data_IF_031228732860
#
_entry.id   IF_031228732860
#
_cell.length_a   1.000
_cell.length_b   1.000
_cell.length_c   1.000
_cell.angle_alpha   90.00
_cell.angle_beta   90.00
_cell.angle_gamma   90.00
#
_symmetry.space_group_name_H-M   'P 1'
#
loop_
_entity.id
_entity.type
_entity.pdbx_description
1 polymer ?
#
# COMPACT_ATOMS: atom_id res chain seq x y z
N UNK A 1 -7.80 19.26 -1.58
CA UNK A 1 -7.93 17.96 -1.58
C UNK A 1 -7.84 17.67 -3.53
N UNK A 2 -7.34 16.64 -4.53
CA UNK A 2 -7.50 16.03 -5.40
C UNK A 2 -6.39 16.32 -6.25
N UNK A 3 -5.12 16.42 -6.35
CA UNK A 3 -4.32 16.36 -7.33
C UNK A 3 -3.36 14.77 -7.58
N UNK A 4 -3.67 14.68 -5.84
CA UNK A 4 -2.99 13.24 -5.99
C UNK A 4 -3.07 11.97 -7.36
N UNK A 5 -4.46 12.00 -6.82
CA UNK A 5 -5.09 11.06 -8.08
C UNK A 5 -5.25 10.85 -10.02
N UNK A 6 -4.87 12.84 -9.69
CA UNK A 6 -4.92 12.89 -11.02
C UNK A 6 -3.29 12.82 -12.03
N UNK A 7 -2.11 12.22 -11.07
CA UNK A 7 -1.44 11.81 -11.48
C UNK A 7 -0.75 10.32 -11.32
N UNK A 8 -1.90 9.90 -10.71
CA UNK A 8 -2.08 8.01 -10.84
C UNK A 8 -2.59 7.26 -11.58
N UNK A 9 -1.88 6.13 -12.31
CA UNK A 9 -2.69 4.97 -12.83
C UNK A 9 -2.61 4.00 -12.22
N UNK A 10 -4.17 3.30 -12.15
CA UNK A 10 -4.39 2.09 -11.76
C UNK A 10 -3.51 0.95 -12.66
N UNK A 11 -2.89 0.22 -11.68
CA UNK A 11 -1.53 -1.07 -12.19
C UNK A 11 -2.19 -2.02 -11.22
N UNK A 12 -1.78 -2.92 -12.20
CA UNK A 12 -1.89 -4.61 -11.32
C UNK A 12 -0.48 -5.22 -11.03
N UNK A 13 0.48 -4.19 -11.70
CA UNK A 13 1.90 -4.63 -11.34
C UNK A 13 2.25 -3.74 -10.36
N UNK A 14 2.83 -4.95 -9.29
CA UNK A 14 3.04 -4.65 -7.78
C UNK A 14 4.84 -4.25 -7.64
N UNK A 15 5.57 -4.58 -8.98
CA UNK A 15 6.86 -3.53 -9.40
C UNK A 15 6.62 -2.45 -9.10
N UNK A 16 6.21 -1.80 -10.06
CA UNK A 16 5.83 -0.19 -10.60
C UNK A 16 5.04 -0.06 -10.02
N UNK A 17 3.73 -0.24 -8.48
CA UNK A 17 3.02 -0.28 -7.67
C UNK A 17 4.01 0.99 -6.66
N UNK A 18 3.19 2.23 -7.04
CA UNK A 18 3.85 3.12 -5.71
C UNK A 18 2.84 4.02 -4.63
N UNK A 19 1.48 3.36 -5.06
CA UNK A 19 0.73 3.49 -3.77
C UNK A 19 -0.25 2.95 -3.76
N UNK A 20 -0.99 2.60 -2.55
CA UNK A 20 -2.14 2.30 -2.35
C UNK A 20 -3.65 2.62 -2.31
N UNK A 21 -4.52 2.31 -2.74
CA UNK A 21 -5.94 2.72 -2.14
C UNK A 21 -6.44 1.88 -1.04
N UNK A 22 -7.43 1.95 -0.07
CA UNK A 22 -7.78 0.99 0.63
C UNK A 22 -9.44 1.07 0.35
N UNK A 23 -9.62 0.85 -0.21
CA UNK A 23 -11.23 0.65 -0.51
C UNK A 23 -12.23 -0.29 0.69
N UNK A 24 -11.67 -1.38 1.66
CA UNK A 24 -12.10 -1.41 2.82
C UNK A 24 -11.75 -2.30 3.52
N UNK A 25 -11.85 -2.73 5.00
CA UNK A 25 -10.67 -2.93 6.08
C UNK A 25 -11.46 -4.32 6.82
N UNK A 26 -11.09 -5.50 6.60
CA UNK A 26 -11.44 -6.66 6.59
C UNK A 26 -11.43 -6.68 8.10
N UNK A 27 -11.07 -5.83 8.95
CA UNK A 27 -10.55 -5.98 10.63
C UNK A 27 -10.69 -4.64 11.14
N UNK A 28 -11.54 -4.14 12.17
CA UNK A 28 -11.82 -2.73 12.78
C UNK A 28 -10.10 -2.35 13.26
N UNK A 29 -9.57 -3.36 13.90
CA UNK A 29 -8.73 -3.09 14.28
C UNK A 29 -7.39 -2.70 13.90
N UNK A 30 -7.20 -2.12 12.50
CA UNK A 30 -6.39 -1.90 11.17
C UNK A 30 -6.30 -0.59 11.32
N UNK A 31 -5.14 -0.08 11.55
CA UNK A 31 -4.77 1.15 11.53
C UNK A 31 -4.43 1.95 10.08
N UNK A 32 -5.58 1.68 9.29
CA UNK A 32 -5.97 2.71 8.23
C UNK A 32 -7.32 3.13 7.97
N UNK A 33 -7.24 4.11 7.03
CA UNK A 33 -8.14 4.67 7.02
C UNK A 33 -9.01 4.10 5.51
N UNK A 34 -10.27 3.67 5.17
CA UNK A 34 -10.66 3.41 4.26
C UNK A 34 -11.03 5.22 2.84
N UNK A 35 -10.64 4.73 1.79
CA UNK A 35 -10.80 5.42 1.10
C UNK A 35 -9.71 6.52 0.62
N UNK A 36 -8.52 6.29 1.64
CA UNK A 36 -7.22 7.28 2.11
C UNK A 36 -6.36 6.36 0.47
N UNK A 37 -5.28 7.14 0.15
CA UNK A 37 -4.31 6.58 -0.32
C UNK A 37 -3.16 6.96 0.40
N UNK A 38 -2.11 5.33 0.51
CA UNK A 38 -0.97 5.63 0.76
C UNK A 38 0.04 5.02 0.11
N UNK A 39 1.42 5.80 0.30
CA UNK A 39 2.50 5.30 -0.67
C UNK A 39 3.34 4.19 -0.17
N UNK A 40 3.58 3.24 -1.03
CA UNK A 40 3.88 1.86 -0.75
C UNK A 40 5.79 2.34 -0.74
N UNK A 41 6.23 1.86 0.32
CA UNK A 41 7.59 1.30 0.76
C UNK A 41 7.97 0.13 -0.09
N UNK A 42 9.16 -0.14 -0.17
CA UNK A 42 9.88 -1.83 -0.42
C UNK A 42 10.69 -1.97 0.84
N UNK A 43 10.78 -2.82 1.62
CA UNK A 43 12.23 -3.41 2.22
C UNK A 43 12.80 -4.27 0.95
N UNK A 44 14.21 -3.92 0.49
CA UNK A 44 15.45 -4.62 0.33
C UNK A 44 15.24 -6.18 0.89
N UNK A 45 15.50 -7.14 -0.28
CA UNK A 45 15.03 -8.24 0.04
C UNK A 45 16.60 -8.76 0.59
N UNK A 46 16.18 -9.05 2.14
CA UNK A 46 17.07 -9.63 2.64
C UNK A 46 17.03 -11.71 2.61
N UNK A 47 18.38 -12.03 3.30
CA UNK A 47 18.81 -13.01 3.12
C UNK A 47 17.41 -14.23 3.96
N UNK A 48 16.91 -13.72 4.86
CA UNK A 48 15.50 -14.24 5.47
C UNK A 48 14.20 -14.31 4.90
N UNK A 49 14.08 -12.86 4.31
CA UNK A 49 12.59 -12.93 3.30
C UNK A 49 12.88 -14.24 2.14
N UNK A 50 11.59 -15.13 1.66
CA UNK A 50 11.66 -15.74 0.40
C UNK A 50 11.95 -15.11 -0.75
N UNK A 51 13.32 -14.11 -1.20
CA UNK A 51 13.18 -13.98 -2.47
C UNK A 51 12.29 -12.41 -2.59
N UNK A 52 11.45 -12.12 -2.29
CA UNK A 52 10.76 -11.22 -2.87
C UNK A 52 10.57 -9.49 -1.90
N UNK A 53 10.88 -8.58 -2.35
CA UNK A 53 10.68 -7.46 -1.56
C UNK A 53 9.46 -7.42 -1.11
N UNK A 54 9.44 -7.38 0.61
CA UNK A 54 7.86 -6.78 0.47
C UNK A 54 7.12 -5.42 0.78
N UNK A 55 6.25 -5.19 0.37
CA UNK A 55 5.41 -3.98 -0.10
C UNK A 55 5.04 -3.47 1.85
N UNK A 56 5.46 -1.94 2.17
CA UNK A 56 4.88 -1.94 3.16
C UNK A 56 4.05 0.07 3.10
N UNK A 57 3.72 0.11 3.76
CA UNK A 57 3.11 2.02 4.36
C UNK A 57 3.14 2.20 5.33
N UNK A 58 3.23 3.35 5.77
CA UNK A 58 3.51 3.79 6.86
C UNK A 58 1.54 4.48 7.32
N UNK A 59 1.55 3.66 8.44
CA UNK A 59 -0.01 3.36 8.95
C UNK A 59 -0.48 4.87 9.59
N UNK A 60 -1.54 4.85 9.88
CA UNK A 60 -2.21 5.97 11.08
C UNK A 60 -1.99 6.15 11.90
N UNK A 61 -1.29 5.49 12.57
CA UNK A 61 -0.30 5.36 14.12
C UNK A 61 1.26 5.85 13.40
N UNK A 62 1.49 5.97 12.09
CA UNK A 62 2.90 6.41 12.01
C UNK A 62 3.81 5.31 11.79
N UNK A 63 3.54 4.23 11.77
CA UNK A 63 3.89 2.98 11.78
C UNK A 63 4.09 1.58 10.58
N UNK A 64 5.25 1.63 10.01
CA UNK A 64 5.36 0.58 8.65
C UNK A 64 4.56 -0.83 9.32
N UNK A 65 3.70 -1.12 8.11
CA UNK A 65 2.68 -1.92 8.36
C UNK A 65 2.25 -2.35 7.01
N UNK A 66 2.80 -3.85 6.74
CA UNK A 66 1.91 -5.00 5.83
C UNK A 66 0.92 -5.64 5.77
N UNK A 67 0.11 -5.61 6.76
CA UNK A 67 -1.15 -6.11 7.54
C UNK A 67 -2.10 -5.44 6.28
N UNK A 68 -1.38 -4.53 5.51
CA UNK A 68 -3.09 -4.29 4.61
C UNK A 68 -2.61 -4.88 3.24
N UNK A 69 -1.73 -5.53 2.91
CA UNK A 69 -1.53 -6.62 1.99
C UNK A 69 -2.45 -8.02 2.38
N UNK A 70 -3.13 -8.44 3.09
CA UNK A 70 -3.89 -9.08 3.62
C UNK A 70 -5.01 -9.01 4.15
N UNK A 71 -5.41 -7.95 5.07
CA UNK A 71 -6.61 -7.61 5.93
C UNK A 71 -7.15 -6.55 4.85
N UNK A 72 -6.62 -6.24 3.48
CA UNK A 72 -7.67 -5.31 2.96
C UNK A 72 -8.25 -5.09 1.70
N UNK A 73 -9.43 -4.70 1.12
CA UNK A 73 -9.34 -4.49 -0.38
C UNK A 73 -9.18 -3.25 -0.65
N UNK A 74 -8.27 -3.11 -2.02
CA UNK A 74 -7.08 -2.10 -2.18
C UNK A 74 -7.26 -2.57 -3.57
N UNK A 75 -6.55 -0.83 -4.22
CA UNK A 75 -6.39 -0.92 -5.36
C UNK A 75 -4.60 -0.05 -5.41
N UNK A 76 -4.10 -0.63 -6.08
CA UNK A 76 -2.96 -0.42 -6.41
C UNK A 76 -2.92 0.69 -7.95
N UNK A 77 -1.62 1.68 -7.75
CA UNK A 77 -1.32 2.31 -8.16
C UNK A 77 0.21 3.12 -8.77
N UNK A 78 0.84 3.14 -10.10
CA UNK A 78 1.79 4.06 -10.11
C UNK A 78 1.69 5.51 -10.31
N UNK A 79 2.84 6.04 -10.47
CA UNK A 79 2.72 7.49 -11.49
C UNK A 79 2.71 7.47 -12.33
N UNK A 80 2.20 8.38 -13.18
CA UNK A 80 2.17 8.63 -14.42
C UNK A 80 3.34 8.94 -15.57
#
# INVERSE_FOLDING_TARGET
MSNLLANLILTEDLDTATHVLIKLKMHQGLKVTEGKIYELGRWEANASSLGEAELFIINDDGRESTTFMLCCKKEFYKQK
#
